data_IF_790943865832
#
_entry.id   IF_790943865832
#
_cell.length_a   1.000
_cell.length_b   1.000
_cell.length_c   1.000
_cell.angle_alpha   90.00
_cell.angle_beta   90.00
_cell.angle_gamma   90.00
#
_symmetry.space_group_name_H-M   'P 1'
#
loop_
_entity.id
_entity.type
_entity.pdbx_description
1 polymer ?
#
# COMPACT_ATOMS: atom_id res chain seq x y z
N UNK A 1 -12.18 14.18 -17.87
CA UNK A 1 -10.73 13.96 -17.49
C UNK A 1 -10.52 12.84 -17.36
N UNK A 2 -9.48 12.05 -17.74
CA UNK A 2 -8.70 10.70 -16.48
C UNK A 2 -8.85 10.67 -15.68
N UNK A 3 -8.76 10.17 -14.87
CA UNK A 3 -8.37 9.71 -13.63
C UNK A 3 -6.98 9.74 -13.36
N UNK A 4 -5.94 9.72 -12.80
CA UNK A 4 -4.66 9.13 -12.42
C UNK A 4 -4.67 8.28 -11.93
N UNK A 5 -3.82 7.18 -12.10
CA UNK A 5 -3.48 5.74 -11.95
C UNK A 5 -3.10 5.92 -10.61
N UNK A 6 -4.11 5.01 -9.94
CA UNK A 6 -3.57 4.19 -8.66
C UNK A 6 -3.04 3.03 -8.53
N UNK A 7 -1.90 2.95 -8.14
CA UNK A 7 -1.22 2.00 -8.25
C UNK A 7 -1.09 1.18 -6.98
N UNK A 8 -1.54 0.19 -7.06
CA UNK A 8 -1.62 -0.97 -5.67
C UNK A 8 0.30 -0.85 -5.27
N UNK A 9 0.37 -1.45 -3.58
CA UNK A 9 2.05 -1.42 -3.46
C UNK A 9 2.56 -2.43 -3.87
N UNK A 10 1.89 -3.43 -4.27
CA UNK A 10 1.97 -4.70 -5.18
C UNK A 10 2.93 -4.41 -6.40
N UNK A 11 2.34 -3.65 -6.86
CA UNK A 11 2.74 -3.50 -8.35
C UNK A 11 3.96 -2.50 -8.33
N UNK A 12 3.99 -1.81 -7.54
CA UNK A 12 5.27 -1.06 -7.00
C UNK A 12 6.44 -2.19 -6.09
N UNK A 13 6.03 -3.12 -5.69
CA UNK A 13 7.12 -4.03 -5.33
C UNK A 13 7.88 -4.83 -6.47
N UNK A 14 6.88 -4.83 -7.49
CA UNK A 14 7.28 -5.83 -8.50
C UNK A 14 7.72 -5.09 -9.41
N UNK A 15 7.72 -3.42 -9.39
CA UNK A 15 8.23 -2.60 -10.41
C UNK A 15 9.66 -2.45 -9.93
N UNK A 16 9.59 -1.87 -8.88
CA UNK A 16 10.57 -1.03 -8.43
C UNK A 16 11.96 -1.63 -7.19
N UNK A 17 11.52 -3.20 -7.13
CA UNK A 17 12.03 -4.02 -6.11
C UNK A 17 12.77 -5.35 -6.85
N UNK A 18 11.14 -5.90 -7.24
CA UNK A 18 11.45 -7.40 -7.90
C UNK A 18 12.48 -7.20 -9.20
N UNK A 19 12.46 -6.08 -10.02
CA UNK A 19 12.33 -6.42 -11.52
C UNK A 19 13.95 -5.47 -11.25
N UNK A 20 13.98 -4.90 -10.32
CA UNK A 20 15.75 -4.54 -10.56
C UNK A 20 16.42 -5.18 -9.83
N UNK A 21 15.66 -5.89 -8.75
CA UNK A 21 16.74 -6.59 -8.28
C UNK A 21 17.61 -7.99 -8.91
N UNK A 22 16.14 -8.65 -10.34
CA UNK A 22 16.00 -9.71 -10.37
C UNK A 22 15.60 -10.55 -9.67
N UNK A 23 15.01 -10.31 -8.43
CA UNK A 23 15.00 -11.85 -7.72
C UNK A 23 13.58 -11.74 -7.81
N UNK A 24 13.20 -13.48 -7.49
CA UNK A 24 11.72 -13.67 -8.01
C UNK A 24 10.67 -13.79 -6.48
N UNK A 25 9.33 -13.63 -6.96
CA UNK A 25 8.71 -13.32 -5.90
C UNK A 25 8.79 -14.93 -4.80
N UNK A 26 9.21 -15.84 -5.21
CA UNK A 26 9.83 -17.12 -4.20
C UNK A 26 10.63 -17.11 -3.58
N UNK A 27 11.82 -16.47 -4.01
CA UNK A 27 12.89 -15.98 -3.57
C UNK A 27 12.99 -14.80 -2.07
N UNK A 28 11.83 -13.84 -2.58
CA UNK A 28 11.89 -13.47 -2.04
C UNK A 28 10.79 -13.31 -0.59
N UNK A 29 9.88 -14.07 -0.75
CA UNK A 29 8.72 -14.66 0.26
C UNK A 29 9.59 -15.75 1.42
N UNK A 30 10.50 -16.66 0.54
CA UNK A 30 11.56 -17.49 1.13
C UNK A 30 12.76 -16.44 2.00
N UNK A 31 13.14 -15.49 1.60
CA UNK A 31 13.66 -14.19 1.89
C UNK A 31 13.64 -13.46 3.78
N UNK A 32 12.06 -13.59 3.47
CA UNK A 32 11.43 -12.63 4.60
C UNK A 32 10.83 -13.72 5.24
N UNK A 33 10.85 -14.96 5.15
CA UNK A 33 10.16 -15.85 5.93
C UNK A 33 8.51 -15.71 6.18
N UNK A 34 8.05 -16.19 4.78
CA UNK A 34 6.83 -15.88 4.65
C UNK A 34 6.05 -16.96 3.45
N UNK A 35 5.07 -17.46 3.15
CA UNK A 35 4.32 -18.01 2.08
C UNK A 35 4.55 -17.39 1.23
N UNK A 36 4.98 -18.43 0.15
CA UNK A 36 4.93 -17.73 -1.74
C UNK A 36 3.38 -17.37 -1.80
N UNK A 37 2.65 -17.61 -1.78
CA UNK A 37 1.35 -17.14 -2.03
C UNK A 37 1.03 -15.42 -1.58
N UNK A 38 1.64 -15.46 -0.33
CA UNK A 38 1.24 -13.71 0.04
C UNK A 38 2.24 -12.55 -0.45
N UNK A 39 3.01 -13.22 -1.07
CA UNK A 39 3.75 -12.37 -1.95
C UNK A 39 3.21 -12.12 -3.07
N UNK A 40 2.62 -13.04 -4.04
CA UNK A 40 2.11 -13.13 -5.19
C UNK A 40 0.82 -12.70 -4.74
N UNK A 41 -0.50 -12.47 -3.91
CA UNK A 41 -1.44 -12.24 -3.30
C UNK A 41 -1.37 -10.52 -3.32
N UNK A 42 -0.21 -10.37 -2.81
CA UNK A 42 0.76 -8.46 -2.69
C UNK A 42 0.65 -8.43 -4.06
N UNK A 43 1.69 -8.83 -4.93
CA UNK A 43 1.97 -8.87 -6.51
C UNK A 43 0.62 -8.55 -7.44
N UNK A 44 -0.29 -9.15 -7.33
CA UNK A 44 -1.80 -8.99 -7.74
C UNK A 44 -2.59 -8.10 -7.48
N UNK A 45 -2.01 -7.50 -6.42
CA UNK A 45 -3.43 -6.39 -5.81
C UNK A 45 -4.65 -7.00 -4.92
N UNK A 46 -4.58 -8.88 -5.05
CA UNK A 46 -5.42 -9.02 -4.01
C UNK A 46 -5.08 -8.93 -2.46
N UNK A 47 -4.14 -8.68 -2.11
CA UNK A 47 -3.79 -8.56 -0.93
C UNK A 47 -3.16 -7.27 -0.27
N UNK A 48 -3.52 -6.92 0.69
CA UNK A 48 -2.86 -5.46 1.58
C UNK A 48 -1.49 -6.17 2.08
N UNK A 49 -1.10 -4.71 2.24
CA UNK A 49 0.59 -4.95 2.55
C UNK A 49 0.06 -4.96 4.28
N UNK A 50 0.54 -4.98 5.07
CA UNK A 50 0.06 -5.16 6.90
C UNK A 50 1.49 -4.78 7.23
N UNK A 51 1.39 -4.52 8.26
CA UNK A 51 2.49 -3.95 9.39
C UNK A 51 3.58 -5.32 9.51
N UNK A 52 3.05 -6.65 9.82
CA UNK A 52 3.95 -7.33 9.55
C UNK A 52 5.03 -7.64 8.15
N UNK A 53 4.05 -7.73 7.35
CA UNK A 53 4.74 -7.79 5.74
C UNK A 53 5.91 -6.68 5.54
N UNK A 54 5.31 -5.38 5.92
CA UNK A 54 6.16 -3.77 5.43
C UNK A 54 7.24 -4.32 6.59
N UNK A 55 7.45 -4.51 8.00
CA UNK A 55 8.18 -4.82 8.76
C UNK A 55 9.41 -5.44 7.75
N UNK A 56 9.17 -6.76 7.57
CA UNK A 56 9.61 -7.92 6.79
C UNK A 56 10.27 -7.30 5.37
N UNK A 57 9.62 -6.61 4.42
CA UNK A 57 10.07 -6.22 3.87
C UNK A 57 11.03 -5.26 3.69
N UNK A 58 10.68 -4.30 4.59
CA UNK A 58 11.88 -3.28 4.96
C UNK A 58 12.98 -3.36 5.60
N UNK A 59 13.04 -4.36 6.17
CA UNK A 59 14.13 -5.14 6.95
C UNK A 59 15.33 -5.68 5.72
N UNK A 60 14.57 -6.16 4.66
CA UNK A 60 15.07 -6.83 3.74
C UNK A 60 15.74 -6.20 2.71
N UNK A 61 14.92 -5.05 2.45
CA UNK A 61 15.35 -4.15 1.37
C UNK A 61 16.29 -3.06 1.79
N UNK A 62 16.42 -3.01 3.42
CA UNK A 62 16.48 -1.94 3.68
C UNK A 62 16.43 -0.60 3.82
N UNK A 63 15.32 -0.58 4.11
CA UNK A 63 14.36 1.02 3.68
C UNK A 63 13.67 0.60 5.11
N UNK A 64 13.29 2.35 5.49
CA UNK A 64 12.33 2.65 6.83
C UNK A 64 11.59 2.10 6.93
N UNK A 65 10.82 1.67 8.13
CA UNK A 65 10.01 0.67 8.43
C UNK A 65 8.73 1.88 8.27
N UNK A 66 7.28 1.11 7.82
CA UNK A 66 6.16 2.39 7.24
C UNK A 66 6.37 2.35 5.58
N UNK A 67 7.65 2.27 4.88
CA UNK A 67 7.87 2.49 3.47
C UNK A 67 6.40 2.07 2.38
N UNK A 68 6.54 0.49 2.93
CA UNK A 68 4.98 0.38 2.35
C UNK A 68 3.88 0.44 2.29
N UNK A 69 3.82 0.39 3.98
CA UNK A 69 2.60 0.95 4.71
C UNK A 69 2.16 1.99 4.03
N UNK A 70 2.70 3.29 3.96
CA UNK A 70 2.89 4.58 2.94
C UNK A 70 2.33 4.47 2.12
N UNK A 71 2.53 3.59 1.36
CA UNK A 71 2.01 3.05 -0.02
C UNK A 71 1.06 2.54 -0.20
N UNK A 72 0.54 1.71 1.03
CA UNK A 72 -0.84 0.82 1.03
C UNK A 72 -1.58 2.04 1.46
N UNK A 73 -1.54 3.09 2.40
CA UNK A 73 -2.15 3.89 2.98
C UNK A 73 -2.60 4.86 1.67
N UNK A 74 -1.38 5.28 0.74
CA UNK A 74 -2.06 5.82 -0.37
C UNK A 74 -3.19 5.32 -1.45
N UNK A 75 -2.81 3.94 -1.63
CA UNK A 75 -3.93 3.54 -2.57
C UNK A 75 -4.94 3.36 -2.16
N UNK A 76 -5.09 3.09 -0.97
CA UNK A 76 -6.78 3.29 0.14
C UNK A 76 -7.31 4.50 0.23
N UNK A 77 -6.50 5.13 0.23
CA UNK A 77 -7.14 6.70 0.62
C UNK A 77 -7.53 7.08 -0.79
N UNK A 78 -6.66 6.86 -1.97
CA UNK A 78 -7.34 7.66 -3.00
C UNK A 78 -8.23 6.81 -3.67
N UNK A 79 -8.53 5.14 -3.67
CA UNK A 79 -9.82 4.42 -3.42
C UNK A 79 -10.85 4.44 -2.93
N UNK A 80 -10.69 5.28 -1.81
CA UNK A 80 -11.69 5.38 -1.09
C UNK A 80 -12.28 6.95 -1.26
N UNK A 81 -11.43 7.79 -1.63
CA UNK A 81 -11.90 9.23 -1.92
C UNK A 81 -12.84 9.07 -3.31
N UNK A 82 -12.05 8.53 -4.65
CA UNK A 82 -13.04 8.23 -5.79
C UNK A 82 -14.33 7.50 -5.34
N UNK A 83 -14.54 6.29 -4.50
CA UNK A 83 -15.89 5.90 -3.70
C UNK A 83 -16.72 6.61 -3.17
N UNK A 84 -16.63 7.24 -2.21
CA UNK A 84 -17.29 8.24 -1.38
C UNK A 84 -17.28 9.54 -1.61
N UNK A 85 -16.45 10.11 -2.85
CA UNK A 85 -16.53 11.50 -3.00
C UNK A 85 -17.94 12.29 -2.60
N UNK A 86 -18.95 11.52 -2.93
CA UNK A 86 -20.24 12.89 -2.92
C UNK A 86 -20.66 12.81 -1.55
N UNK A 87 -20.19 11.26 -1.33
CA UNK A 87 -20.48 11.52 0.56
C UNK A 87 -19.82 12.47 1.47
N UNK A 88 -18.62 12.40 1.22
CA UNK A 88 -17.48 13.12 1.86
C UNK A 88 -18.13 14.74 1.74
N UNK A 89 -18.79 14.82 0.62
CA UNK A 89 -18.66 16.31 -0.07
C UNK A 89 -20.26 17.30 0.92
N UNK A 90 -21.00 15.70 1.82
CA UNK A 90 -22.18 16.27 2.79
C UNK A 90 -21.84 16.33 4.18
N UNK A 91 -20.56 15.93 4.18
CA UNK A 91 -20.19 16.59 5.61
C UNK A 91 -19.43 17.77 5.58
N UNK A 92 -20.25 18.50 7.07
CA UNK A 92 -19.73 19.63 7.14
C UNK A 92 -19.10 19.67 8.12
N UNK A 93 -17.82 20.13 8.04
CA UNK A 93 -16.62 20.53 9.17
C UNK A 93 -17.30 20.97 10.48
N UNK A 94 -16.73 19.63 11.41
CA UNK A 94 -17.35 20.43 12.99
C UNK A 94 -16.72 22.22 13.43
N UNK A 95 -17.77 23.07 13.50
CA UNK A 95 -17.35 24.05 14.04
C UNK A 95 -17.27 24.15 15.68
N UNK A 96 -16.26 24.64 16.37
CA UNK A 96 -16.55 24.84 17.79
C UNK A 96 -17.01 26.15 18.10
N UNK A 97 -17.98 25.63 18.90
CA UNK A 97 -19.12 27.21 19.53
C UNK A 97 -17.95 27.90 20.06
N UNK A 98 -18.60 29.15 19.87
CA UNK A 98 -17.27 30.30 20.15
C UNK A 98 -17.09 30.04 21.79
N UNK A 99 -16.39 30.03 22.76
CA UNK A 99 -16.58 30.08 24.03
C UNK A 99 -17.47 31.33 25.02
N UNK A 100 -18.51 30.89 25.33
CA UNK A 100 -19.71 31.83 26.22
C UNK A 100 -18.51 32.26 27.26
#
# INVERSE_FOLDING_TARGET
MAQLRNPHPGEILKQEFLNETGLSQNKLAEAIGVPGNRIHAIVNGTRDVTADTDLRLCKFFALSEGYFLRLQNAYDTLEAKRRIAADVAKIKPYKPQAAA
#
